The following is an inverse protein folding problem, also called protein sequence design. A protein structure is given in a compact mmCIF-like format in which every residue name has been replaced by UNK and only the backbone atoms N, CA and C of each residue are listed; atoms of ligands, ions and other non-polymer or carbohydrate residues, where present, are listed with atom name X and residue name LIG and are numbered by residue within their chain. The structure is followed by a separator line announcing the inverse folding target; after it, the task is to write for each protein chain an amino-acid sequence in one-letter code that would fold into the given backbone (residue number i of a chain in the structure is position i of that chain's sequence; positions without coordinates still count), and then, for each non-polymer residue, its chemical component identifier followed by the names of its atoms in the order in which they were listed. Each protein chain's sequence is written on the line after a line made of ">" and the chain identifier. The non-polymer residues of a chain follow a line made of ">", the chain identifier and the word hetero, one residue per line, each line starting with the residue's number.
data_IF_635042230491
#
_entry.id   IF_635042230491
#
_cell.length_a   1.000
_cell.length_b   1.000
_cell.length_c   1.000
_cell.angle_alpha   90.00
_cell.angle_beta   90.00
_cell.angle_gamma   90.00
#
_symmetry.space_group_name_H-M   'P 1'
#
loop_
_entity.id
_entity.type
_entity.pdbx_description
1 polymer ?
#
# COMPACT_ATOMS: atom_id res chain seq x y z
N UNK A 1 9.11 -32.49 -0.29
CA UNK A 1 8.00 -32.09 -1.63
C UNK A 1 8.52 -30.39 -1.17
N UNK A 2 9.09 -29.77 -2.30
CA UNK A 2 9.23 -28.44 -1.66
C UNK A 2 8.15 -27.63 -2.55
N UNK A 3 7.57 -26.68 -2.30
CA UNK A 3 6.58 -26.10 -2.35
C UNK A 3 6.98 -24.76 -3.20
N UNK A 4 7.12 -24.78 -4.69
CA UNK A 4 7.68 -23.62 -5.26
C UNK A 4 6.52 -22.42 -5.03
N UNK A 5 6.69 -21.62 -4.33
CA UNK A 5 5.97 -20.70 -4.83
C UNK A 5 6.22 -19.50 -5.71
N UNK A 6 4.91 -20.13 -6.82
CA UNK A 6 5.08 -19.45 -7.90
C UNK A 6 4.72 -17.75 -7.78
N UNK A 7 6.15 -17.60 -8.40
CA UNK A 7 5.87 -15.63 -8.45
C UNK A 7 4.91 -15.71 -9.35
N UNK A 8 3.61 -15.78 -8.46
CA UNK A 8 2.41 -14.69 -9.10
C UNK A 8 2.96 -13.33 -9.74
N UNK A 9 3.19 -12.72 -10.91
CA UNK A 9 3.06 -11.53 -10.85
C UNK A 9 2.29 -10.90 -10.00
N UNK A 10 2.79 -9.75 -9.56
CA UNK A 10 2.11 -9.01 -7.93
C UNK A 10 0.90 -8.43 -8.70
N UNK A 11 -0.01 -8.83 -8.71
CA UNK A 11 -1.35 -7.95 -8.90
C UNK A 11 -1.76 -6.72 -8.47
N UNK A 12 -1.58 -5.68 -9.18
CA UNK A 12 -1.44 -4.72 -8.78
C UNK A 12 -3.08 -4.45 -8.79
N UNK A 13 -3.69 -4.03 -7.86
CA UNK A 13 -5.55 -3.83 -8.23
C UNK A 13 -5.09 -2.12 -8.76
N UNK A 14 -6.66 -1.96 -9.82
CA UNK A 14 -6.38 -0.41 -10.10
C UNK A 14 -6.94 0.32 -9.66
N UNK A 15 -7.79 0.13 -8.51
CA UNK A 15 -7.89 1.11 -7.11
C UNK A 15 -6.67 1.69 -7.02
N UNK A 16 -5.90 0.85 -6.86
CA UNK A 16 -4.45 0.77 -5.94
C UNK A 16 -3.56 2.00 -6.93
N UNK A 17 -3.38 1.76 -8.10
CA UNK A 17 -2.68 2.21 -9.44
C UNK A 17 -2.97 4.02 -9.19
N UNK A 18 -4.85 3.87 -9.06
CA UNK A 18 -5.00 5.13 -9.02
C UNK A 18 -4.81 5.90 -7.87
N UNK A 19 -4.96 5.18 -6.38
CA UNK A 19 -4.88 5.89 -5.57
C UNK A 19 -3.09 6.54 -5.35
N UNK A 20 -2.41 5.51 -5.98
CA UNK A 20 -0.64 5.85 -6.05
C UNK A 20 -0.58 7.39 -6.81
N UNK A 21 -1.30 7.22 -7.86
CA UNK A 21 -1.56 8.74 -8.83
C UNK A 21 -1.67 9.50 -7.82
N UNK A 22 -2.70 9.46 -7.45
CA UNK A 22 -3.49 10.49 -6.52
C UNK A 22 -2.58 11.34 -5.53
N UNK A 23 -1.44 10.06 -4.89
CA UNK A 23 -0.63 10.42 -3.94
C UNK A 23 0.54 11.50 -4.71
N UNK A 24 0.70 10.77 -6.01
CA UNK A 24 1.60 12.27 -6.73
C UNK A 24 1.16 13.25 -6.86
N UNK A 25 -0.32 13.52 -7.15
CA UNK A 25 -0.98 14.82 -7.17
C UNK A 25 -0.90 15.57 -6.28
N UNK A 26 -1.26 15.37 -4.77
CA UNK A 26 -1.46 15.50 -3.61
C UNK A 26 -1.19 14.40 -2.41
N UNK A 27 -0.36 14.60 -2.38
CA UNK A 27 0.92 13.51 -1.01
C UNK A 27 -0.47 13.40 0.52
N UNK A 28 -1.06 14.00 0.65
CA UNK A 28 -1.79 14.38 1.77
C UNK A 28 -3.33 13.81 1.71
N UNK A 29 -3.70 12.96 0.29
CA UNK A 29 -5.31 13.28 0.21
C UNK A 29 -5.50 11.66 0.87
N UNK A 30 -6.21 11.75 1.63
CA UNK A 30 -6.76 10.58 2.72
C UNK A 30 -7.63 9.86 2.03
N UNK A 31 -8.23 9.59 0.81
CA UNK A 31 -8.84 8.61 0.35
C UNK A 31 -7.95 7.79 -0.22
N UNK A 32 -6.74 8.76 -0.76
CA UNK A 32 -6.00 7.76 -1.47
C UNK A 32 -5.18 7.08 -0.42
N UNK A 33 -4.63 7.19 0.30
CA UNK A 33 -4.27 6.98 1.68
C UNK A 33 -5.19 5.74 2.26
N UNK A 34 -6.50 5.93 2.61
CA UNK A 34 -7.56 4.59 2.97
C UNK A 34 -7.44 3.60 1.82
N UNK A 35 -7.35 3.84 0.74
CA UNK A 35 -7.39 2.71 -0.21
C UNK A 35 -6.45 2.14 -0.21
N UNK A 36 -4.78 2.86 0.07
CA UNK A 36 -3.66 1.99 0.33
C UNK A 36 -3.37 1.03 1.70
N UNK A 37 -4.18 1.57 2.60
CA UNK A 37 -4.22 1.09 3.86
C UNK A 37 -5.27 -0.28 3.84
N UNK A 38 -5.71 -0.06 2.82
CA UNK A 38 -7.29 -1.18 2.87
C UNK A 38 -6.45 -2.68 2.29
N UNK A 39 -6.07 -1.89 1.19
CA UNK A 39 -4.80 -3.09 0.58
C UNK A 39 -3.94 -3.54 1.32
N UNK A 40 -3.26 -2.77 2.16
CA UNK A 40 -1.85 -3.72 3.16
C UNK A 40 -2.59 -4.13 3.91
N UNK A 41 -3.53 -4.36 4.58
CA UNK A 41 -4.67 -5.26 5.25
C UNK A 41 -4.86 -6.34 4.55
N UNK A 42 -5.00 -6.43 3.46
CA UNK A 42 -5.03 -7.78 3.03
C UNK A 42 -3.57 -8.40 2.48
N UNK A 43 -2.80 -7.59 2.27
CA UNK A 43 -1.23 -8.58 2.41
C UNK A 43 -0.60 -9.35 3.28
N UNK A 44 0.34 -10.20 3.31
CA UNK A 44 1.18 -10.45 4.66
C UNK A 44 1.66 -9.68 5.15
N UNK A 45 2.46 -9.39 6.47
CA UNK A 45 2.65 -8.10 7.10
C UNK A 45 3.94 -7.32 6.63
N UNK A 46 4.43 -8.33 6.30
CA UNK A 46 5.49 -8.02 5.35
C UNK A 46 5.87 -7.05 4.41
N UNK A 47 4.80 -7.11 3.20
CA UNK A 47 4.55 -5.98 2.45
C UNK A 47 3.67 -4.54 2.95
N UNK A 48 2.85 -5.12 4.20
CA UNK A 48 1.87 -4.29 4.46
C UNK A 48 3.04 -3.04 5.48
N UNK A 49 3.82 -3.28 5.96
CA UNK A 49 4.70 -2.69 6.78
C UNK A 49 5.15 -1.70 5.93
N UNK A 50 5.77 -1.80 4.77
CA UNK A 50 6.39 -0.70 3.77
C UNK A 50 5.22 0.25 3.42
N UNK A 51 3.97 0.16 3.70
CA UNK A 51 2.88 1.17 3.24
C UNK A 51 2.99 1.70 4.40
N UNK A 52 2.56 1.26 5.57
CA UNK A 52 2.74 1.82 6.69
C UNK A 52 3.81 3.19 7.09
N UNK A 53 5.40 2.49 7.17
CA UNK A 53 6.30 3.23 7.40
C UNK A 53 6.15 4.54 6.13
N UNK A 54 5.91 4.39 4.87
CA UNK A 54 5.37 5.39 3.78
C UNK A 54 4.26 6.70 5.16
N UNK A 55 3.00 6.05 5.33
CA UNK A 55 1.95 6.50 5.96
C UNK A 55 2.71 7.79 7.24
N UNK A 56 2.94 6.78 8.17
CA UNK A 56 3.66 7.64 9.23
C UNK A 56 4.81 8.59 8.86
N UNK A 57 5.96 8.18 7.92
CA UNK A 57 6.87 9.52 7.14
C UNK A 57 6.10 10.46 6.32
N UNK A 58 5.17 10.41 6.09
CA UNK A 58 4.16 11.29 5.65
C UNK A 58 2.93 12.21 6.74
N UNK A 59 2.83 11.43 7.51
CA UNK A 59 1.90 12.02 8.97
C UNK A 59 2.52 12.23 10.03
N UNK A 60 4.06 12.63 9.67
CA UNK A 60 4.93 12.61 11.48
C UNK A 60 3.89 12.97 12.30
N UNK A 61 3.00 13.84 12.69
CA UNK A 61 2.08 14.63 13.53
C UNK A 61 1.06 14.23 13.97
N UNK A 62 0.29 12.79 13.33
CA UNK A 62 -0.93 11.72 13.78
C UNK A 62 -0.67 11.22 15.46
N UNK A 63 -0.02 11.85 16.06
CA UNK A 63 0.24 11.40 17.53
C UNK A 63 -0.61 12.36 18.41
#
# INVERSE_FOLDING_TARGET
>A
MSFSHQQAAEYIPEKVKKAEKKLEENPYDLDAWSILIREAQNQPIDKARKTYERLVAQFPSSG
#
